data_IF_293318700167
#
_entry.id   IF_293318700167
#
_cell.length_a   1.000
_cell.length_b   1.000
_cell.length_c   1.000
_cell.angle_alpha   90.00
_cell.angle_beta   90.00
_cell.angle_gamma   90.00
#
_symmetry.space_group_name_H-M   'P 1'
#
loop_
_entity.id
_entity.type
_entity.pdbx_description
1 polymer ?
#
# COMPACT_ATOMS: atom_id res chain seq x y z
N UNK A 1 2.89 -18.72 0.13
CA UNK A 1 2.75 -17.68 -1.60
C UNK A 1 3.97 -18.74 -1.94
N UNK A 2 3.83 -19.03 -3.12
CA UNK A 2 4.82 -19.22 -4.30
C UNK A 2 6.26 -18.43 -4.47
N UNK A 3 7.14 -18.76 -5.08
CA UNK A 3 8.14 -17.65 -4.93
C UNK A 3 7.92 -16.84 -6.00
N UNK A 4 7.14 -16.85 -7.12
CA UNK A 4 7.20 -15.45 -8.08
C UNK A 4 6.28 -14.52 -7.42
N UNK A 5 4.84 -15.14 -6.36
CA UNK A 5 4.24 -14.25 -5.73
C UNK A 5 4.88 -13.36 -4.59
N UNK A 6 6.34 -13.97 -4.09
CA UNK A 6 6.84 -13.03 -3.58
C UNK A 6 7.70 -12.35 -3.62
N UNK A 7 8.42 -12.72 -5.12
CA UNK A 7 8.85 -11.27 -5.70
C UNK A 7 7.96 -10.49 -6.10
N UNK A 8 6.95 -10.53 -6.93
CA UNK A 8 6.09 -9.36 -6.73
C UNK A 8 5.65 -9.05 -6.20
N UNK A 9 5.69 -9.10 -4.86
CA UNK A 9 5.15 -8.64 -3.46
C UNK A 9 5.94 -7.63 -3.16
N UNK A 10 7.48 -8.31 -3.05
CA UNK A 10 8.67 -7.24 -3.28
C UNK A 10 8.95 -5.87 -3.92
N UNK A 11 8.50 -6.57 -5.28
CA UNK A 11 8.47 -5.54 -6.13
C UNK A 11 7.54 -4.22 -5.83
N UNK A 12 6.28 -4.84 -5.37
CA UNK A 12 5.64 -3.99 -5.05
C UNK A 12 5.60 -2.66 -3.69
N UNK A 13 6.20 -3.36 -2.78
CA UNK A 13 6.95 -2.87 -1.76
C UNK A 13 8.05 -1.81 -2.22
N UNK A 14 8.78 -2.22 -3.04
CA UNK A 14 10.17 -1.43 -3.19
C UNK A 14 9.59 -0.64 -4.46
N UNK A 15 8.15 -0.46 -5.41
CA UNK A 15 7.94 0.44 -5.86
C UNK A 15 7.33 1.45 -5.47
N UNK A 16 6.57 0.57 -4.66
CA UNK A 16 5.65 1.93 -3.30
C UNK A 16 6.82 2.56 -2.35
N UNK A 17 7.88 2.32 -2.13
CA UNK A 17 9.22 2.71 -1.34
C UNK A 17 9.93 3.80 -1.82
N UNK A 18 10.11 3.40 -3.77
CA UNK A 18 10.74 4.52 -4.25
C UNK A 18 9.84 5.33 -4.71
N UNK A 19 8.17 5.41 -5.32
CA UNK A 19 6.93 6.66 -5.13
C UNK A 19 6.94 7.30 -4.18
N UNK A 20 7.32 7.18 -2.66
CA UNK A 20 7.06 7.76 -1.31
C UNK A 20 8.58 8.66 -1.53
N UNK A 21 9.84 7.89 -2.36
CA UNK A 21 10.84 9.37 -1.87
C UNK A 21 10.84 9.88 -3.10
N UNK A 22 10.31 9.94 -4.76
CA UNK A 22 10.36 10.41 -5.58
C UNK A 22 9.23 11.68 -5.81
N UNK A 23 8.04 10.87 -5.49
CA UNK A 23 6.72 11.91 -5.46
C UNK A 23 7.00 13.42 -5.27
N UNK A 24 6.48 14.73 -5.58
CA UNK A 24 7.39 15.65 -5.60
C UNK A 24 5.61 16.00 -5.00
N UNK A 25 5.51 16.74 -3.05
CA UNK A 25 6.25 16.68 -2.67
C UNK A 25 6.21 15.54 -1.87
N UNK A 26 7.76 16.00 -1.26
CA UNK A 26 8.42 14.00 -0.51
C UNK A 26 7.70 13.85 0.60
N UNK A 27 6.73 12.78 0.78
CA UNK A 27 6.00 12.54 2.26
C UNK A 27 5.98 11.19 2.66
N UNK A 28 7.37 11.38 3.53
CA UNK A 28 6.91 10.12 4.60
C UNK A 28 6.02 9.87 5.53
N UNK A 29 4.98 10.66 5.54
CA UNK A 29 3.97 11.30 6.50
C UNK A 29 2.92 11.72 5.72
N UNK A 30 1.99 11.20 5.91
CA UNK A 30 0.40 11.85 5.47
C UNK A 30 -0.78 10.85 5.94
N UNK A 31 -1.91 11.52 5.37
CA UNK A 31 -3.44 10.91 5.39
C UNK A 31 -3.49 9.51 4.64
N UNK A 32 -4.27 9.25 5.20
CA UNK A 32 -4.59 7.54 4.72
C UNK A 32 -4.93 8.32 3.18
N UNK A 33 -5.79 9.14 2.58
CA UNK A 33 -5.87 9.44 0.95
C UNK A 33 -5.11 9.77 -0.05
N UNK A 34 -3.58 10.09 0.76
CA UNK A 34 -2.88 10.40 -0.03
C UNK A 34 -1.95 9.06 -0.48
N UNK A 35 -1.86 8.43 0.72
CA UNK A 35 -1.02 6.69 0.33
C UNK A 35 -1.91 6.01 -0.32
N UNK A 36 -3.32 6.05 -0.27
CA UNK A 36 -4.42 5.35 -1.07
C UNK A 36 -3.91 5.70 -2.57
N UNK A 37 -3.90 6.77 -3.00
CA UNK A 37 -3.67 7.15 -4.22
C UNK A 37 -2.50 7.32 -4.53
N UNK A 38 -1.24 7.35 -4.07
CA UNK A 38 0.25 7.27 -4.65
C UNK A 38 0.33 5.48 -4.42
N UNK A 39 -0.67 4.75 -3.54
CA UNK A 39 -0.27 3.22 -4.24
C UNK A 39 -1.18 2.24 -5.30
N UNK A 40 -2.33 3.34 -5.30
CA UNK A 40 -3.08 3.33 -6.64
C UNK A 40 -2.57 3.53 -7.87
N UNK A 41 -1.76 4.17 -8.10
CA UNK A 41 -0.44 4.71 -8.79
C UNK A 41 0.38 3.97 -9.11
N UNK A 42 0.83 3.27 -8.59
CA UNK A 42 2.11 2.57 -8.40
C UNK A 42 0.96 1.12 -8.89
N UNK A 43 -0.18 0.68 -8.19
CA UNK A 43 -0.38 -0.64 -8.65
C UNK A 43 -0.89 -0.38 -10.39
N UNK A 44 -1.26 1.13 -10.82
CA UNK A 44 -1.92 0.61 -12.19
C UNK A 44 -0.49 1.02 -13.29
N UNK A 45 0.69 1.72 -12.92
CA UNK A 45 1.45 1.44 -13.68
C UNK A 45 2.37 0.86 -13.82
N UNK A 46 2.61 -0.99 -12.74
CA UNK A 46 2.87 -1.81 -12.99
C UNK A 46 2.80 -2.79 -14.29
N UNK A 47 3.67 -3.58 -14.62
CA UNK A 47 3.69 -4.39 -15.88
C UNK A 47 3.50 -6.05 -15.51
N UNK A 48 3.97 -5.91 -13.56
CA UNK A 48 4.05 -7.43 -13.36
C UNK A 48 2.64 -7.75 -12.56
N UNK A 49 2.47 -8.97 -12.30
CA UNK A 49 1.14 -10.11 -11.94
C UNK A 49 1.16 -9.50 -10.66
N UNK A 50 -0.36 -9.04 -10.33
CA UNK A 50 -0.91 -8.41 -9.00
C UNK A 50 -1.73 -8.87 -8.11
N UNK A 51 -2.26 -9.91 -9.19
CA UNK A 51 -3.64 -10.61 -9.08
C UNK A 51 -4.57 -9.47 -9.50
N UNK A 52 -5.94 -9.94 -9.09
CA UNK A 52 -7.13 -8.50 -8.83
C UNK A 52 -6.31 -7.31 -8.78
N UNK A 53 -6.09 -6.24 -9.67
CA UNK A 53 -5.77 -4.65 -9.14
C UNK A 53 -6.82 -3.76 -8.99
N UNK A 54 -8.21 -4.50 -9.22
CA UNK A 54 -9.31 -3.93 -8.39
C UNK A 54 -9.47 -4.00 -6.96
N UNK A 55 -9.59 -5.52 -7.14
CA UNK A 55 -10.03 -5.67 -5.42
C UNK A 55 -8.64 -5.34 -4.78
N UNK A 56 -7.16 -5.56 -4.81
CA UNK A 56 -6.44 -4.72 -4.50
C UNK A 56 -6.38 -3.56 -4.33
N UNK A 57 -6.63 -2.50 -4.97
CA UNK A 57 -6.39 -1.66 -4.34
C UNK A 57 -8.03 -1.20 -3.42
N UNK A 58 -8.99 -1.71 -3.56
CA UNK A 58 -10.29 -1.44 -2.73
C UNK A 58 -9.97 -2.67 -0.82
N UNK A 59 -8.77 -3.33 -1.19
CA UNK A 59 -8.56 -3.83 0.05
C UNK A 59 -7.66 -2.93 0.86
N UNK A 60 -6.94 -2.30 0.35
CA UNK A 60 -5.44 -1.31 0.82
C UNK A 60 -6.39 0.01 1.23
N UNK A 61 -7.59 0.27 0.42
CA UNK A 61 -8.17 1.42 0.69
C UNK A 61 -8.80 1.05 2.42
N UNK A 62 -9.58 0.05 2.20
CA UNK A 62 -10.22 -0.57 3.24
C UNK A 62 -9.48 -0.61 4.31
N UNK A 63 -8.28 -1.83 4.19
CA UNK A 63 -7.26 -1.90 5.52
C UNK A 63 -6.74 -0.18 6.08
N UNK A 64 -6.34 0.89 5.28
CA UNK A 64 -6.22 1.75 5.82
C UNK A 64 -7.46 3.04 6.48
N UNK A 65 -8.41 2.68 5.64
CA UNK A 65 -9.86 3.61 6.29
C UNK A 65 -10.08 3.09 7.94
N UNK A 66 -9.40 1.63 8.27
CA UNK A 66 -9.59 1.01 9.61
C UNK A 66 -8.67 0.64 10.46
N UNK A 67 -7.73 1.95 10.12
CA UNK A 67 -6.58 2.42 11.11
C UNK A 67 -7.42 3.41 12.22
N UNK A 68 -6.96 2.63 13.32
CA UNK A 68 -7.50 4.11 14.35
C UNK A 68 -5.74 4.26 15.61
N UNK A 69 -6.62 5.23 16.15
CA UNK A 69 -5.00 5.46 17.01
C UNK A 69 -5.16 4.48 18.35
N UNK A 70 -4.66 5.45 19.42
CA UNK A 70 -4.52 4.12 20.47
C UNK A 70 -5.89 5.09 21.35
N UNK A 71 -6.46 6.00 20.93
CA UNK A 71 -7.95 6.56 21.39
C UNK A 71 -9.40 6.14 21.12
N UNK A 72 -8.88 5.57 20.03
CA UNK A 72 -10.03 4.78 18.92
C UNK A 72 -10.67 6.05 17.93
N UNK A 73 -9.84 6.86 18.02
CA UNK A 73 -9.97 7.69 16.91
C UNK A 73 -9.40 7.88 15.49
N UNK A 74 -10.02 8.03 14.27
CA UNK A 74 -9.42 7.24 12.84
C UNK A 74 -7.94 8.09 12.41
N UNK A 75 -7.05 7.06 12.34
CA UNK A 75 -5.33 7.48 12.38
C UNK A 75 -5.80 8.76 11.52
N UNK A 76 -4.57 10.21 11.50
CA UNK A 76 -4.39 11.08 10.96
C UNK A 76 -3.64 10.66 10.04
N UNK A 77 -2.34 10.46 10.93
CA UNK A 77 -0.82 10.99 10.91
C UNK A 77 -0.30 9.43 10.59
N UNK A 78 -0.29 8.92 9.18
CA UNK A 78 0.01 7.66 8.62
C UNK A 78 1.53 7.64 8.73
N UNK A 79 2.27 6.90 8.86
CA UNK A 79 3.78 7.11 8.36
C UNK A 79 4.04 5.77 7.36
N UNK A 80 4.68 5.82 6.23
CA UNK A 80 4.30 4.79 5.19
C UNK A 80 4.94 3.44 5.11
N UNK A 81 6.20 3.62 6.20
CA UNK A 81 6.54 2.56 6.49
C UNK A 81 6.06 1.45 7.60
N UNK A 82 5.68 2.23 8.57
CA UNK A 82 4.78 1.66 9.85
C UNK A 82 3.55 1.49 9.57
N UNK A 83 2.87 2.15 9.13
CA UNK A 83 1.17 1.85 8.57
C UNK A 83 0.99 1.65 7.34
N UNK A 84 1.62 1.68 6.14
CA UNK A 84 0.85 1.72 4.54
C UNK A 84 1.74 0.25 4.38
N UNK A 85 3.17 0.12 4.80
CA UNK A 85 3.93 -0.74 3.78
C UNK A 85 3.05 -2.42 4.77
N UNK A 86 2.65 -2.83 5.70
CA UNK A 86 2.16 -3.60 5.95
C UNK A 86 0.85 -3.83 5.71
N UNK A 87 0.01 -2.80 5.22
CA UNK A 87 -1.03 -3.03 4.73
C UNK A 87 -1.09 -3.44 3.63
N UNK A 88 -0.06 -2.81 2.61
CA UNK A 88 0.05 -3.88 1.32
C UNK A 88 0.18 -5.04 1.30
N UNK A 89 1.15 -5.17 1.78
CA UNK A 89 1.51 -7.01 2.18
C UNK A 89 0.56 -7.61 2.64
N UNK A 90 -0.36 -7.05 3.43
CA UNK A 90 -1.62 -7.74 3.78
C UNK A 90 -2.65 -7.98 3.10
N UNK A 91 -2.71 -7.01 1.87
CA UNK A 91 -3.72 -6.86 0.85
C UNK A 91 -3.35 -7.67 -0.35
N UNK A 92 -2.06 -7.71 -0.71
CA UNK A 92 -1.49 -8.08 -1.54
C UNK A 92 -1.62 -9.84 -1.47
N UNK A 93 -1.14 -10.10 -0.23
CA UNK A 93 -1.19 -11.74 0.12
C UNK A 93 -2.63 -12.02 0.16
N UNK A 94 -3.51 -11.39 0.71
CA UNK A 94 -5.08 -11.78 0.64
C UNK A 94 -5.39 -11.93 -0.89
N UNK A 95 -5.16 -11.29 -1.91
CA UNK A 95 -5.57 -11.08 -3.03
C UNK A 95 -4.77 -13.18 -3.66
N UNK A 96 -3.69 -12.77 -3.23
CA UNK A 96 -3.06 -13.76 -4.41
C UNK A 96 -2.98 -15.00 -3.47
N UNK A 97 -3.43 -15.80 -2.63
CA UNK A 97 -3.40 -16.50 -1.92
C UNK A 97 -3.49 -17.93 -2.46
#
# INVERSE_FOLDING_TARGET
MNTEVMKNLTRLEDDFIDAVKTNEPVRYNGNADYFIQLTERVIDTRDYELGDRKYLKNSIKHRLGKIYDKNGEKKTGFGYKKDVLPVIRAAFTYVNK
#
